data_IF_266352146571
#
_entry.id   IF_266352146571
#
_cell.length_a   1.000
_cell.length_b   1.000
_cell.length_c   1.000
_cell.angle_alpha   90.00
_cell.angle_beta   90.00
_cell.angle_gamma   90.00
#
_symmetry.space_group_name_H-M   'P 1'
#
loop_
_entity.id
_entity.type
_entity.pdbx_description
1 polymer ?
#
# COMPACT_ATOMS: atom_id res chain seq x y z
N UNK A 1 -15.84 1.15 -5.50
CA UNK A 1 -15.45 0.39 -4.53
C UNK A 1 -14.89 1.56 -3.59
N UNK A 2 -15.07 1.02 -2.23
CA UNK A 2 -14.65 1.95 -1.01
C UNK A 2 -12.95 1.77 -0.96
N UNK A 3 -12.18 0.96 -1.17
CA UNK A 3 -11.17 0.67 -0.75
C UNK A 3 -10.30 2.36 -2.08
N UNK A 4 -11.04 2.07 -3.48
CA UNK A 4 -10.30 2.72 -4.91
C UNK A 4 -10.35 4.57 -4.45
N UNK A 5 -11.23 4.72 -3.47
CA UNK A 5 -11.36 6.35 -2.78
C UNK A 5 -10.74 6.84 -1.92
N UNK A 6 -10.27 5.44 -1.15
CA UNK A 6 -9.58 5.23 0.55
C UNK A 6 -7.64 5.29 -0.11
N UNK A 7 -7.57 4.66 -1.44
CA UNK A 7 -6.20 4.37 -1.51
C UNK A 7 -6.14 5.04 -3.19
N UNK A 8 -6.21 5.95 -3.41
CA UNK A 8 -6.03 6.36 -5.16
C UNK A 8 -4.65 6.15 -5.42
N UNK A 9 -4.32 5.96 -6.34
CA UNK A 9 -2.93 5.55 -6.98
C UNK A 9 -2.38 7.04 -6.75
N UNK A 10 -0.98 7.10 -6.27
CA UNK A 10 -0.01 8.07 -6.36
C UNK A 10 -0.14 8.24 -4.40
N UNK A 11 -0.97 7.36 -3.64
CA UNK A 11 -0.95 7.54 -2.35
C UNK A 11 -0.03 7.45 -1.59
N UNK A 12 1.12 7.72 -0.53
CA UNK A 12 2.10 7.19 0.14
C UNK A 12 1.61 6.37 1.15
N UNK A 13 1.97 5.43 1.21
CA UNK A 13 1.67 4.52 2.70
C UNK A 13 2.94 3.75 3.09
N UNK A 14 2.78 3.40 4.45
CA UNK A 14 3.91 2.53 5.49
C UNK A 14 3.32 1.72 5.86
N UNK A 15 4.19 0.50 5.95
CA UNK A 15 3.94 -0.89 5.91
C UNK A 15 3.53 -0.99 7.63
N UNK A 16 2.75 -1.40 8.31
CA UNK A 16 2.96 -1.25 9.87
C UNK A 16 2.64 -2.88 10.05
N UNK A 17 2.06 -3.33 9.22
CA UNK A 17 2.28 -5.14 9.45
C UNK A 17 1.65 -6.05 7.96
N UNK A 18 2.36 -6.92 7.99
CA UNK A 18 2.58 -7.99 6.75
C UNK A 18 2.14 -9.62 7.13
N UNK A 19 1.09 -10.43 7.25
CA UNK A 19 1.65 -11.68 7.24
C UNK A 19 1.94 -12.66 6.29
N UNK A 20 2.50 -11.72 5.59
CA UNK A 20 3.76 -12.95 4.36
C UNK A 20 4.93 -12.70 5.28
N UNK A 21 5.71 -14.01 5.78
CA UNK A 21 6.64 -14.19 6.40
C UNK A 21 7.77 -14.58 4.96
N UNK A 22 7.58 -14.27 3.99
CA UNK A 22 8.60 -14.54 3.03
C UNK A 22 8.69 -13.36 2.34
N UNK A 23 7.97 -12.02 2.31
CA UNK A 23 8.35 -11.16 1.69
C UNK A 23 9.42 -10.46 2.05
N UNK A 24 10.24 -9.62 1.54
CA UNK A 24 11.67 -8.48 2.00
C UNK A 24 10.78 -7.41 2.58
N UNK A 25 9.42 -6.86 2.41
CA UNK A 25 8.62 -6.22 3.40
C UNK A 25 8.89 -5.75 4.82
N UNK A 26 9.15 -5.04 5.30
CA UNK A 26 9.25 -4.94 7.14
C UNK A 26 8.06 -3.55 7.44
N UNK A 27 7.84 -4.03 8.41
CA UNK A 27 7.07 -2.74 9.02
C UNK A 27 8.23 -1.64 8.90
N UNK A 28 7.71 -0.39 8.76
CA UNK A 28 8.22 1.03 8.71
C UNK A 28 8.75 0.89 7.07
N UNK A 29 8.72 0.17 5.96
CA UNK A 29 8.78 0.17 4.61
C UNK A 29 7.60 1.14 4.01
N UNK A 30 8.03 2.13 3.22
CA UNK A 30 7.94 3.17 2.30
C UNK A 30 7.36 2.58 1.26
N UNK A 31 5.85 2.87 0.36
CA UNK A 31 5.64 2.63 -0.65
C UNK A 31 4.68 3.65 -1.32
N UNK A 32 4.60 3.42 -2.24
CA UNK A 32 3.07 4.53 -3.33
C UNK A 32 1.88 3.35 -3.86
N UNK A 33 1.03 3.59 -3.55
CA UNK A 33 0.33 2.92 -4.52
C UNK A 33 -0.18 3.42 -5.39
N UNK A 34 -0.41 1.94 -6.24
CA UNK A 34 -0.22 1.95 -7.77
C UNK A 34 -1.64 1.43 -8.39
N UNK A 35 -2.35 0.62 -7.77
CA UNK A 35 -3.74 0.17 -8.19
C UNK A 35 -3.81 -0.97 -7.24
N UNK A 36 -5.78 -0.87 -7.07
CA UNK A 36 -6.28 -1.80 -6.61
C UNK A 36 -6.69 -2.96 -7.00
N UNK A 37 -6.63 -3.80 -7.33
CA UNK A 37 -7.77 -5.20 -7.78
C UNK A 37 -8.96 -5.61 -7.48
N UNK A 38 -9.65 -6.21 -7.76
CA UNK A 38 -10.77 -6.30 -7.47
C UNK A 38 -11.18 -7.59 -6.66
N UNK A 39 -10.49 -8.44 -6.34
CA UNK A 39 -10.55 -9.16 -5.11
C UNK A 39 -9.82 -7.95 -3.78
N UNK A 40 -9.54 -6.79 -3.75
CA UNK A 40 -9.31 -5.94 -2.76
C UNK A 40 -8.00 -5.84 -2.42
N UNK A 41 -6.93 -6.13 -2.99
CA UNK A 41 -5.21 -6.13 -2.60
C UNK A 41 -5.02 -4.94 -3.47
N UNK A 42 -4.15 -4.50 -2.78
CA UNK A 42 -3.60 -3.13 -2.59
C UNK A 42 -2.09 -3.14 -3.49
N UNK A 43 -1.81 -2.68 -4.32
CA UNK A 43 -0.58 -2.99 -5.06
C UNK A 43 0.05 -1.68 -4.99
N UNK A 44 1.32 -1.68 -4.22
CA UNK A 44 1.73 -0.77 -4.28
C UNK A 44 3.62 -0.91 -4.88
N UNK A 45 4.19 0.11 -4.89
CA UNK A 45 5.51 0.13 -5.50
C UNK A 45 6.40 0.73 -4.60
N UNK A 46 7.15 0.10 -3.46
CA UNK A 46 7.89 -0.13 -2.91
C UNK A 46 9.23 0.60 -2.58
N UNK A 47 9.09 1.09 -1.93
CA UNK A 47 11.15 1.91 -2.15
C UNK A 47 12.02 1.17 -2.04
N UNK A 48 11.93 -0.32 -1.47
CA UNK A 48 12.65 -1.45 -1.63
C UNK A 48 13.11 -1.96 -2.60
N UNK A 49 12.07 -1.26 -4.20
CA UNK A 49 11.87 -2.05 -5.17
C UNK A 49 10.76 -3.02 -5.18
N UNK A 50 10.32 -3.76 -4.39
CA UNK A 50 8.77 -4.83 -4.49
C UNK A 50 8.26 -4.00 -4.81
N UNK A 51 7.13 -5.25 -5.31
CA UNK A 51 5.65 -4.49 -6.08
C UNK A 51 4.95 -5.63 -5.09
N UNK A 52 4.99 -5.98 -3.96
CA UNK A 52 3.82 -6.56 -3.05
C UNK A 52 2.77 -5.98 -3.16
N UNK A 53 1.57 -6.83 -3.59
CA UNK A 53 0.37 -6.36 -3.23
C UNK A 53 -0.10 -6.54 -1.59
N UNK A 54 -0.76 -5.80 -0.42
CA UNK A 54 -1.66 -5.78 0.32
C UNK A 54 -2.36 -5.86 0.19
N UNK A 55 -3.40 -7.21 1.25
CA UNK A 55 -4.48 -7.55 1.43
C UNK A 55 -5.13 -6.78 2.24
N UNK A 56 -5.88 -5.92 2.29
CA UNK A 56 -6.68 -5.47 3.17
C UNK A 56 -7.84 -6.04 4.35
N UNK A 57 -7.35 -5.79 5.02
CA UNK A 57 -7.99 -6.11 6.49
C UNK A 57 -7.15 -7.50 6.88
N UNK A 58 -6.21 -7.82 5.83
CA UNK A 58 -5.26 -9.37 6.38
C UNK A 58 -3.94 -8.20 6.91
N UNK A 59 -3.28 -7.41 6.30
CA UNK A 59 -1.73 -7.16 6.14
C UNK A 59 -2.49 -5.50 6.61
N UNK A 60 -1.69 -4.61 7.16
CA UNK A 60 -1.74 -3.28 7.15
C UNK A 60 -1.00 -2.45 7.05
N UNK A 61 -1.34 -1.29 6.46
CA UNK A 61 -0.67 -0.02 6.24
C UNK A 61 -1.41 1.56 6.39
N UNK A 62 -0.41 2.59 6.45
CA UNK A 62 -1.30 3.71 7.08
C UNK A 62 -0.85 4.62 5.71
N UNK A 63 -1.68 5.65 5.61
CA UNK A 63 -1.71 6.80 4.46
C UNK A 63 -0.80 7.65 4.93
N UNK A 64 0.14 7.79 4.87
CA UNK A 64 0.96 9.06 4.75
C UNK A 64 0.26 10.45 4.24
N UNK A 65 0.00 10.35 3.03
CA UNK A 65 -0.30 11.28 2.13
C UNK A 65 -0.55 10.86 0.71
N UNK A 66 -1.27 11.46 0.29
CA UNK A 66 -1.07 11.58 -1.34
C UNK A 66 -0.68 12.52 -2.31
N UNK A 67 0.04 12.15 -3.65
CA UNK A 67 1.07 12.79 -4.75
C UNK A 67 -0.51 13.90 -5.06
N UNK A 68 -0.29 15.00 -5.20
CA UNK A 68 -0.97 16.21 -5.46
C UNK A 68 -1.94 16.73 -4.89
N UNK A 69 -2.21 15.86 -3.71
CA UNK A 69 -3.21 16.66 -2.86
C UNK A 69 -2.56 17.49 -1.65
N UNK A 70 -1.62 17.93 -2.00
CA UNK A 70 -0.97 18.79 -0.98
C UNK A 70 -0.84 20.44 -1.50
N UNK A 71 -1.42 20.32 -2.25
CA UNK A 71 -1.62 21.53 -2.62
C UNK A 71 -2.47 22.60 -2.44
#
# INVERSE_FOLDING_TARGET
MALRKQYPKGTRVILVHTNDSHTKLRPGDLGIVDFIDDAGSIFCIWDNGSTLGVVFGVDEIQILGSVGAAN
#
